data_IF_096768970336
#
_entry.id   IF_096768970336
#
_cell.length_a   1.000
_cell.length_b   1.000
_cell.length_c   1.000
_cell.angle_alpha   90.00
_cell.angle_beta   90.00
_cell.angle_gamma   90.00
#
_symmetry.space_group_name_H-M   'P 1'
#
loop_
_entity.id
_entity.type
_entity.pdbx_description
1 polymer ?
#
# COMPACT_ATOMS: atom_id res chain seq x y z
N UNK A 1 20.56 4.05 -10.80
CA UNK A 1 19.63 3.50 -12.11
C UNK A 1 19.53 5.36 -12.72
N UNK A 2 18.90 6.16 -11.89
CA UNK A 2 18.79 7.78 -12.40
C UNK A 2 20.08 8.23 -12.91
N UNK A 3 20.94 7.79 -13.03
CA UNK A 3 22.63 8.42 -13.06
C UNK A 3 22.67 7.81 -14.87
N UNK A 4 21.96 6.80 -15.51
CA UNK A 4 22.35 5.87 -16.37
C UNK A 4 22.00 7.27 -18.11
N UNK A 5 21.15 7.97 -18.00
CA UNK A 5 20.98 9.34 -18.73
C UNK A 5 22.61 10.05 -18.70
N UNK A 6 23.19 10.20 -17.95
CA UNK A 6 24.35 11.16 -18.04
C UNK A 6 25.71 10.55 -18.52
N UNK A 7 25.22 8.93 -17.73
CA UNK A 7 26.36 8.72 -17.90
C UNK A 7 26.86 7.72 -19.69
N UNK A 8 25.10 7.85 -20.30
CA UNK A 8 25.32 7.20 -21.67
C UNK A 8 25.84 8.61 -22.29
N UNK A 9 25.51 9.89 -22.07
CA UNK A 9 25.65 10.83 -22.95
C UNK A 9 27.48 11.32 -22.93
N UNK A 10 27.57 10.98 -21.77
CA UNK A 10 29.18 11.70 -21.60
C UNK A 10 30.10 10.18 -21.50
N UNK A 11 29.98 9.50 -21.60
CA UNK A 11 30.88 8.53 -22.01
C UNK A 11 31.63 7.80 -23.26
N UNK A 12 32.81 8.39 -23.13
CA UNK A 12 34.02 8.02 -24.13
C UNK A 12 34.21 7.00 -24.84
N UNK A 13 33.41 6.07 -24.20
CA UNK A 13 33.05 4.64 -24.79
C UNK A 13 32.37 4.19 -26.01
N UNK A 14 32.51 3.87 -27.28
CA UNK A 14 32.02 3.76 -28.76
C UNK A 14 30.77 3.40 -28.00
N UNK A 15 29.85 2.95 -26.87
CA UNK A 15 28.42 2.97 -27.22
C UNK A 15 28.34 4.45 -27.79
N UNK A 16 28.08 4.41 -28.63
CA UNK A 16 27.16 5.30 -29.12
C UNK A 16 25.67 4.97 -28.89
N UNK A 17 25.20 5.79 -27.63
CA UNK A 17 23.77 6.07 -27.41
C UNK A 17 23.14 6.62 -28.81
N UNK A 18 21.95 5.59 -29.80
CA UNK A 18 21.31 6.27 -30.78
C UNK A 18 20.87 7.99 -30.49
N UNK A 19 21.29 8.61 -31.49
CA UNK A 19 21.11 10.23 -30.91
C UNK A 19 19.46 9.93 -30.92
N UNK A 20 18.49 9.36 -31.23
CA UNK A 20 17.22 9.05 -31.18
C UNK A 20 16.38 8.40 -29.95
N UNK A 21 18.17 8.20 -29.02
CA UNK A 21 17.32 7.49 -28.03
C UNK A 21 16.90 8.51 -26.79
N UNK A 22 15.59 8.27 -26.50
CA UNK A 22 14.82 8.78 -25.47
C UNK A 22 14.97 8.00 -24.17
N UNK A 23 15.46 8.99 -22.58
CA UNK A 23 15.30 7.64 -21.63
C UNK A 23 14.28 8.43 -20.90
N UNK A 24 13.51 7.26 -19.87
CA UNK A 24 12.54 7.48 -19.25
C UNK A 24 13.38 7.00 -17.78
N UNK A 25 13.03 8.24 -16.86
CA UNK A 25 13.41 7.74 -15.20
C UNK A 25 12.21 8.04 -14.39
N UNK A 26 11.84 6.86 -13.94
CA UNK A 26 10.82 6.53 -12.71
C UNK A 26 10.85 6.72 -12.01
N UNK A 27 10.34 7.83 -10.79
CA UNK A 27 10.54 8.16 -9.71
C UNK A 27 9.63 7.72 -9.01
N UNK A 28 9.54 6.28 -8.15
CA UNK A 28 8.78 5.15 -7.83
C UNK A 28 8.27 6.09 -6.11
N UNK A 29 9.32 6.06 -5.37
CA UNK A 29 9.39 6.94 -4.18
C UNK A 29 10.57 7.77 -3.73
N UNK A 30 10.55 9.05 -3.70
CA UNK A 30 11.23 9.74 -2.75
C UNK A 30 11.27 10.43 -1.28
N UNK A 31 10.83 9.21 -0.99
CA UNK A 31 10.81 9.53 0.47
C UNK A 31 11.87 9.04 1.43
N UNK A 32 12.38 9.14 2.63
CA UNK A 32 13.86 8.95 3.36
C UNK A 32 14.60 7.93 3.30
N UNK A 33 13.30 6.62 2.72
CA UNK A 33 14.14 5.51 2.67
C UNK A 33 14.27 5.07 1.26
N UNK A 34 13.87 5.55 0.08
CA UNK A 34 13.95 5.21 -1.02
C UNK A 34 14.42 5.95 -1.84
N UNK A 35 15.33 7.10 -1.33
CA UNK A 35 15.87 8.78 -2.29
C UNK A 35 17.24 8.19 -1.88
N UNK A 36 17.85 8.56 -2.74
CA UNK A 36 19.52 8.39 -2.60
C UNK A 36 20.36 9.54 -3.07
N UNK A 37 21.13 10.39 -2.43
CA UNK A 37 21.94 10.95 -3.13
C UNK A 37 23.26 10.94 -2.71
N UNK A 38 24.34 11.34 -3.44
CA UNK A 38 25.61 11.30 -3.17
C UNK A 38 25.70 12.65 -1.94
N UNK A 39 26.64 11.97 -1.14
CA UNK A 39 26.51 13.14 0.10
C UNK A 39 27.79 14.83 -0.20
N UNK A 40 28.77 14.82 -1.58
CA UNK A 40 29.42 15.66 -2.32
C UNK A 40 29.94 15.42 -3.43
N UNK A 41 30.54 16.35 -4.40
CA UNK A 41 30.61 16.00 -5.89
C UNK A 41 31.45 15.17 -5.95
N UNK A 42 32.90 15.02 -5.41
CA UNK A 42 34.11 13.75 -5.14
C UNK A 42 33.55 12.65 -4.70
N UNK A 43 32.92 12.23 -3.93
CA UNK A 43 32.02 11.21 -4.13
C UNK A 43 31.08 10.84 -5.37
N UNK A 44 30.62 11.16 -5.39
CA UNK A 44 29.45 11.19 -7.04
C UNK A 44 30.37 11.18 -8.33
N UNK A 45 31.62 12.12 -8.28
CA UNK A 45 32.36 11.66 -9.22
C UNK A 45 33.54 10.56 -9.46
N UNK A 46 33.66 9.96 -7.82
CA UNK A 46 34.49 8.38 -7.76
C UNK A 46 33.26 7.43 -8.11
N UNK A 47 31.97 7.35 -8.11
CA UNK A 47 31.13 6.40 -8.32
C UNK A 47 30.57 6.27 -9.93
N UNK A 48 30.53 7.55 -10.65
CA UNK A 48 29.54 7.42 -11.79
C UNK A 48 31.13 8.23 -12.78
N UNK A 49 31.99 8.16 -12.44
CA UNK A 49 33.03 9.05 -13.27
C UNK A 49 32.72 10.43 -14.24
N UNK A 50 31.72 10.98 -13.80
CA UNK A 50 31.40 12.12 -14.75
C UNK A 50 31.80 13.07 -14.32
N UNK A 51 32.28 13.97 -15.42
CA UNK A 51 32.78 15.47 -15.04
C UNK A 51 31.77 16.13 -14.28
N UNK A 52 33.16 16.81 -13.27
CA UNK A 52 32.79 18.08 -12.28
C UNK A 52 31.38 18.84 -12.66
N UNK A 53 31.93 19.41 -13.85
CA UNK A 53 30.72 20.53 -14.28
C UNK A 53 29.30 20.30 -14.85
N UNK A 54 29.39 18.87 -14.46
CA UNK A 54 27.81 17.94 -14.89
C UNK A 54 27.10 17.74 -13.59
N UNK A 55 27.99 17.37 -12.35
CA UNK A 55 27.69 17.08 -11.13
C UNK A 55 27.25 18.37 -10.56
N UNK A 56 28.02 19.37 -10.14
CA UNK A 56 27.49 20.93 -10.30
C UNK A 56 26.21 21.40 -10.37
N UNK A 57 26.07 21.14 -11.89
CA UNK A 57 24.46 21.12 -12.20
C UNK A 57 23.62 20.50 -11.40
N UNK A 58 23.74 19.50 -10.66
CA UNK A 58 23.07 18.34 -10.02
C UNK A 58 22.79 18.47 -8.52
N UNK A 59 23.41 19.79 -8.17
CA UNK A 59 24.07 19.93 -6.80
C UNK A 59 22.64 20.53 -5.92
N UNK A 60 22.17 20.24 -4.83
CA UNK A 60 20.90 20.27 -4.30
C UNK A 60 21.63 20.65 -2.77
N UNK A 61 22.03 21.58 -1.94
CA UNK A 61 22.65 21.65 -0.51
C UNK A 61 23.51 21.14 0.14
N UNK A 62 24.89 21.40 -1.29
CA UNK A 62 25.90 20.44 -1.13
C UNK A 62 26.10 18.57 -1.72
N UNK A 63 24.83 18.18 -1.55
CA UNK A 63 24.80 17.03 -2.11
C UNK A 63 24.35 16.78 -3.61
N UNK A 64 24.73 15.95 -4.17
CA UNK A 64 24.61 15.73 -5.51
C UNK A 64 23.31 14.26 -5.84
N UNK A 65 22.44 15.26 -6.45
CA UNK A 65 21.05 14.28 -6.54
C UNK A 65 20.93 13.44 -8.04
N UNK A 66 20.83 12.61 -7.96
CA UNK A 66 20.57 11.50 -9.18
C UNK A 66 19.51 11.86 -10.30
N UNK A 67 18.26 12.25 -9.68
CA UNK A 67 17.10 12.89 -10.21
C UNK A 67 17.30 14.32 -11.13
N UNK A 68 18.22 14.84 -10.58
CA UNK A 68 18.48 16.25 -11.39
C UNK A 68 19.80 15.93 -12.07
N UNK A 69 20.69 15.10 -12.41
CA UNK A 69 21.71 14.21 -13.39
C UNK A 69 20.86 13.30 -14.23
N UNK A 70 19.28 13.10 -14.21
CA UNK A 70 18.61 12.58 -15.36
C UNK A 70 18.06 13.61 -15.95
N UNK A 71 17.21 14.80 -15.26
CA UNK A 71 16.57 15.80 -15.95
C UNK A 71 18.01 16.45 -16.61
N UNK A 72 19.15 17.32 -16.27
CA UNK A 72 20.12 18.18 -16.88
C UNK A 72 20.31 16.96 -18.00
N UNK A 73 20.59 15.69 -18.38
CA UNK A 73 20.57 14.89 -19.36
C UNK A 73 19.19 14.91 -20.26
N UNK A 74 18.11 15.53 -20.16
CA UNK A 74 17.21 15.33 -21.05
C UNK A 74 16.47 14.20 -20.76
N UNK A 75 16.36 13.32 -19.69
CA UNK A 75 15.65 12.52 -19.34
C UNK A 75 14.47 12.75 -19.16
N UNK A 76 12.88 12.37 -19.50
CA UNK A 76 11.46 12.66 -19.40
C UNK A 76 11.41 11.78 -17.94
N UNK A 77 11.52 12.70 -16.56
CA UNK A 77 10.97 12.33 -15.59
C UNK A 77 9.31 11.35 -15.35
N UNK A 78 9.29 10.65 -14.65
CA UNK A 78 7.77 10.19 -14.45
C UNK A 78 7.92 9.01 -13.08
N UNK A 79 6.45 9.52 -12.73
CA UNK A 79 6.38 8.73 -11.02
C UNK A 79 4.50 7.72 -11.54
N UNK A 80 4.53 7.47 -10.28
CA UNK A 80 3.60 6.18 -10.48
C UNK A 80 2.55 6.63 -9.98
N UNK A 81 1.75 7.78 -10.02
CA UNK A 81 -0.12 8.08 -10.15
C UNK A 81 0.23 10.16 -10.49
N UNK A 82 -0.77 10.32 -10.94
CA UNK A 82 -0.78 11.69 -10.85
C UNK A 82 -0.70 12.88 -10.07
N UNK A 83 -1.43 11.94 -8.85
CA UNK A 83 -1.12 12.81 -7.48
C UNK A 83 0.03 12.83 -7.35
N UNK A 84 0.75 11.98 -7.10
CA UNK A 84 2.17 11.88 -6.52
C UNK A 84 2.79 12.85 -7.52
N UNK A 85 2.74 13.24 -8.75
CA UNK A 85 3.73 14.26 -9.72
C UNK A 85 3.32 15.58 -9.27
N UNK A 86 2.09 15.72 -9.17
CA UNK A 86 1.49 17.04 -8.12
C UNK A 86 2.54 17.07 -6.86
N UNK A 87 2.37 16.09 -6.55
CA UNK A 87 2.76 15.86 -4.76
C UNK A 87 4.96 16.49 -4.56
N UNK A 88 5.08 15.31 -6.11
CA UNK A 88 6.79 15.71 -6.19
C UNK A 88 7.31 16.71 -6.23
N UNK A 89 6.30 17.31 -7.09
CA UNK A 89 6.55 19.18 -7.08
C UNK A 89 5.90 20.27 -6.52
N UNK A 90 4.94 19.97 -5.23
CA UNK A 90 5.02 20.69 -4.33
C UNK A 90 5.77 20.83 -3.26
N UNK A 91 6.19 22.31 -2.64
CA UNK A 91 7.47 22.55 -1.75
C UNK A 91 6.81 22.35 -0.05
N UNK A 92 5.49 22.36 0.24
CA UNK A 92 4.60 21.68 1.29
C UNK A 92 5.33 20.14 1.57
N UNK A 93 5.63 19.36 0.42
CA UNK A 93 5.83 18.02 0.61
C UNK A 93 7.76 17.96 0.87
N UNK A 94 8.23 18.99 1.12
CA UNK A 94 9.35 19.10 1.68
C UNK A 94 9.84 18.10 2.52
N UNK A 95 9.42 18.13 3.44
CA UNK A 95 9.85 16.87 4.24
C UNK A 95 9.54 15.43 4.23
N UNK A 96 8.62 15.20 3.20
CA UNK A 96 8.26 13.29 2.50
C UNK A 96 9.17 13.26 1.93
N UNK A 97 9.91 14.49 1.05
CA UNK A 97 10.79 13.87 -0.09
C UNK A 97 12.17 14.26 -0.09
N UNK A 98 12.51 14.60 1.47
CA UNK A 98 13.85 15.02 1.49
C UNK A 98 14.55 16.47 1.26
N UNK A 99 13.35 17.46 0.73
CA UNK A 99 13.74 18.60 -0.04
C UNK A 99 14.09 18.27 -1.85
N UNK A 100 13.34 17.37 -2.19
CA UNK A 100 13.39 17.15 -3.83
C UNK A 100 12.06 17.92 -4.19
N UNK A 101 10.68 18.07 -3.54
CA UNK A 101 9.53 18.73 -4.42
C UNK A 101 9.88 20.16 -4.37
N UNK A 102 10.80 21.32 -3.02
CA UNK A 102 10.83 22.82 -3.36
C UNK A 102 12.17 22.48 -4.53
N UNK A 103 12.93 21.83 -4.71
CA UNK A 103 14.08 22.18 -5.82
C UNK A 103 13.69 21.39 -7.59
N UNK A 104 12.63 20.66 -7.11
CA UNK A 104 11.49 20.23 -8.60
C UNK A 104 10.96 21.35 -8.88
N UNK A 105 10.33 22.19 -7.82
CA UNK A 105 9.33 23.74 -8.38
C UNK A 105 10.40 24.64 -8.44
N UNK A 106 11.82 24.86 -7.64
CA UNK A 106 12.18 25.65 -8.07
C UNK A 106 13.14 25.52 -9.26
N UNK A 107 13.29 24.81 -10.10
CA UNK A 107 13.50 24.55 -11.03
C UNK A 107 12.99 24.31 -12.49
N UNK A 108 11.52 24.28 -11.89
CA UNK A 108 10.32 24.39 -13.09
C UNK A 108 10.24 22.62 -13.39
N UNK A 109 10.97 21.28 -12.99
CA UNK A 109 11.30 20.38 -13.34
C UNK A 109 9.82 19.97 -13.43
N UNK A 110 9.58 19.59 -14.97
CA UNK A 110 8.07 18.76 -15.75
C UNK A 110 8.39 17.12 -15.42
N UNK A 111 6.68 16.13 -14.35
CA UNK A 111 6.96 14.91 -13.90
C UNK A 111 6.22 14.46 -14.42
N UNK A 112 5.55 13.66 -15.25
CA UNK A 112 4.19 12.83 -15.73
C UNK A 112 4.16 12.01 -14.82
N UNK A 113 2.84 11.69 -14.51
CA UNK A 113 2.44 10.99 -13.45
C UNK A 113 1.75 9.42 -14.07
N UNK A 114 2.36 8.47 -14.43
CA UNK A 114 1.85 7.12 -15.13
C UNK A 114 1.59 6.28 -13.68
N UNK A 115 0.17 6.27 -13.30
CA UNK A 115 -0.55 5.05 -12.48
C UNK A 115 0.11 3.64 -12.73
N UNK A 116 0.91 3.37 -11.79
CA UNK A 116 1.12 1.80 -11.88
C UNK A 116 -0.04 1.05 -11.74
N UNK A 117 -0.22 -0.12 -12.40
CA UNK A 117 -1.58 -0.92 -12.62
C UNK A 117 -0.99 -2.19 -12.00
N UNK A 118 -1.86 -3.13 -12.12
CA UNK A 118 -1.50 -4.40 -11.49
C UNK A 118 -2.01 -5.68 -12.39
N UNK A 119 -1.67 -6.82 -12.61
CA UNK A 119 -2.02 -7.56 -13.42
C UNK A 119 -3.40 -8.14 -12.45
N UNK A 120 -4.50 -8.02 -12.84
CA UNK A 120 -5.27 -8.46 -12.73
C UNK A 120 -6.19 -9.72 -12.59
N UNK A 121 -5.58 -10.58 -13.68
CA UNK A 121 -5.82 -11.93 -14.32
C UNK A 121 -5.47 -12.86 -12.73
N UNK A 122 -4.07 -12.30 -12.12
CA UNK A 122 -3.19 -13.20 -11.16
C UNK A 122 -4.10 -12.47 -9.44
N UNK A 123 -5.11 -11.66 -10.07
CA UNK A 123 -6.09 -11.86 -8.22
C UNK A 123 -7.42 -12.43 -8.50
N UNK A 124 -7.52 -12.63 -9.94
CA UNK A 124 -8.76 -13.14 -10.24
C UNK A 124 -9.92 -14.26 -9.23
N UNK A 125 -10.86 -13.68 -8.29
CA UNK A 125 -11.18 -14.93 -7.57
C UNK A 125 -11.93 -15.44 -8.41
N UNK A 126 -12.62 -15.78 -9.53
CA UNK A 126 -13.25 -16.60 -10.48
C UNK A 126 -11.85 -18.03 -10.82
N UNK A 127 -11.09 -17.30 -10.83
CA UNK A 127 -9.67 -18.61 -10.63
C UNK A 127 -8.88 -18.90 -9.68
N UNK A 128 -9.48 -19.96 -8.99
CA UNK A 128 -8.82 -20.62 -7.96
C UNK A 128 -7.19 -20.81 -7.73
N UNK A 129 -6.41 -21.08 -9.31
CA UNK A 129 -5.35 -21.37 -9.25
C UNK A 129 -4.29 -20.51 -9.29
N UNK A 130 -4.91 -19.04 -10.18
CA UNK A 130 -3.99 -17.92 -10.05
C UNK A 130 -4.35 -16.87 -8.80
N UNK A 131 -5.23 -17.11 -7.86
CA UNK A 131 -5.66 -16.34 -6.99
C UNK A 131 -5.32 -16.85 -5.40
N UNK A 132 -5.14 -17.91 -6.00
CA UNK A 132 -4.93 -18.91 -4.49
C UNK A 132 -5.57 -19.12 -3.48
N UNK A 133 -6.89 -18.87 -3.93
CA UNK A 133 -8.20 -18.92 -3.03
C UNK A 133 -8.95 -20.37 -2.79
N UNK A 134 -9.37 -21.05 -1.58
CA UNK A 134 -9.96 -22.11 -1.94
C UNK A 134 -11.09 -22.33 -2.49
N UNK A 135 -12.15 -21.51 -2.25
CA UNK A 135 -13.38 -21.00 -3.31
C UNK A 135 -13.16 -19.68 -3.94
N UNK A 136 -13.75 -20.21 -5.03
CA UNK A 136 -14.19 -19.71 -6.22
C UNK A 136 -15.27 -18.24 -6.21
N UNK A 137 -15.20 -17.16 -6.75
CA UNK A 137 -16.17 -16.08 -6.44
C UNK A 137 -16.36 -14.99 -7.30
N UNK A 138 -17.18 -14.10 -7.63
CA UNK A 138 -17.25 -13.00 -8.78
C UNK A 138 -17.96 -11.69 -8.33
N UNK A 139 -17.32 -10.88 -7.10
CA UNK A 139 -17.89 -9.16 -6.92
C UNK A 139 -17.95 -8.84 -8.03
N UNK A 140 -17.70 -8.69 -9.49
CA UNK A 140 -18.08 -8.03 -10.52
C UNK A 140 -19.53 -8.33 -10.90
N UNK A 141 -19.92 -9.72 -9.95
CA UNK A 141 -21.24 -10.25 -10.66
C UNK A 141 -22.06 -9.96 -9.49
N UNK A 142 -21.67 -9.81 -8.74
CA UNK A 142 -22.09 -9.78 -7.40
C UNK A 142 -22.49 -11.21 -6.29
N UNK A 143 -22.03 -12.30 -7.13
CA UNK A 143 -22.09 -13.45 -6.32
C UNK A 143 -20.58 -13.50 -5.17
N UNK A 144 -21.55 -13.57 -4.04
CA UNK A 144 -20.21 -13.68 -2.94
C UNK A 144 -20.19 -14.85 -2.32
N UNK A 145 -20.87 -15.74 -2.26
CA UNK A 145 -21.40 -17.01 -1.94
C UNK A 145 -19.71 -17.74 -1.08
N UNK A 146 -19.03 -17.75 -2.28
CA UNK A 146 -17.65 -18.06 -1.99
C UNK A 146 -16.70 -17.67 -1.63
N UNK A 147 -16.62 -16.15 -0.97
CA UNK A 147 -16.14 -15.14 -0.13
C UNK A 147 -16.60 -15.44 1.64
N UNK A 148 -17.84 -15.81 1.56
CA UNK A 148 -18.27 -16.88 3.02
C UNK A 148 -17.42 -17.80 3.36
N UNK A 149 -17.29 -18.92 2.05
CA UNK A 149 -16.98 -20.34 2.08
C UNK A 149 -14.86 -19.94 2.65
N UNK A 150 -14.38 -19.21 1.76
CA UNK A 150 -13.23 -18.71 2.37
C UNK A 150 -12.45 -17.96 3.71
N UNK A 151 -13.82 -17.11 3.45
CA UNK A 151 -13.80 -17.01 5.44
C UNK A 151 -13.98 -17.61 6.38
N UNK A 152 -14.57 -19.08 6.42
CA UNK A 152 -15.05 -20.20 6.96
C UNK A 152 -13.82 -21.18 7.07
N UNK A 153 -13.35 -21.03 5.85
CA UNK A 153 -11.77 -21.98 5.51
C UNK A 153 -11.00 -21.23 6.23
N UNK A 154 -10.41 -19.87 6.05
CA UNK A 154 -9.17 -19.21 6.78
C UNK A 154 -9.68 -19.27 8.03
N UNK A 155 -10.62 -19.30 9.10
CA UNK A 155 -11.41 -19.46 10.24
C UNK A 155 -10.84 -20.93 10.69
N UNK A 156 -11.02 -21.96 10.56
CA UNK A 156 -10.78 -23.08 10.81
C UNK A 156 -9.48 -23.36 10.22
N UNK A 157 -8.65 -22.80 9.97
CA UNK A 157 -7.06 -23.00 9.93
C UNK A 157 -6.51 -21.99 10.89
N UNK A 158 -6.89 -20.76 11.13
CA UNK A 158 -6.42 -20.05 12.51
C UNK A 158 -6.73 -21.25 13.60
N UNK A 159 -7.41 -21.57 13.83
CA UNK A 159 -8.13 -22.68 14.59
C UNK A 159 -7.12 -23.65 15.31
N UNK A 160 -6.54 -24.38 13.67
CA UNK A 160 -6.14 -25.63 13.94
C UNK A 160 -4.60 -25.32 14.25
N UNK A 161 -3.91 -24.24 13.65
CA UNK A 161 -2.98 -23.63 13.83
C UNK A 161 -2.46 -23.36 15.16
N UNK A 162 -3.56 -22.72 15.74
CA UNK A 162 -3.67 -22.53 17.83
C UNK A 162 -3.49 -23.99 18.81
N UNK A 163 -4.12 -24.72 17.64
CA UNK A 163 -4.32 -26.26 18.39
C UNK A 163 -2.92 -26.78 18.49
N UNK A 164 -2.49 -26.86 17.61
CA UNK A 164 -1.79 -28.03 16.89
C UNK A 164 -0.34 -27.26 16.56
N UNK A 165 1.13 -27.96 16.67
CA UNK A 165 2.21 -27.28 16.24
C UNK A 165 2.19 -28.37 14.74
N UNK A 166 0.95 -28.22 14.13
CA UNK A 166 0.75 -28.73 12.71
C UNK A 166 0.85 -27.51 11.80
N UNK A 167 1.84 -27.27 10.74
CA UNK A 167 2.39 -26.38 10.29
C UNK A 167 1.12 -26.70 8.74
N UNK A 168 0.21 -25.56 9.01
CA UNK A 168 -0.53 -25.26 7.74
C UNK A 168 0.54 -24.45 6.87
N UNK A 169 0.93 -25.04 5.49
CA UNK A 169 1.62 -24.24 4.95
C UNK A 169 0.97 -22.66 4.71
N UNK A 170 -0.35 -22.16 4.77
CA UNK A 170 -0.75 -21.35 4.63
C UNK A 170 -0.20 -19.84 5.44
N UNK A 171 0.43 -20.79 6.42
CA UNK A 171 0.96 -19.85 7.81
C UNK A 171 2.82 -20.21 7.51
N UNK A 172 3.07 -20.75 6.90
CA UNK A 172 4.60 -20.49 7.01
C UNK A 172 5.46 -19.29 6.47
N UNK A 173 6.12 -18.95 7.44
CA UNK A 173 6.62 -17.82 7.70
C UNK A 173 6.07 -16.68 8.81
N UNK A 174 4.91 -17.21 9.24
CA UNK A 174 4.03 -16.18 9.60
C UNK A 174 4.02 -16.39 10.72
N UNK A 175 4.43 -15.53 11.93
CA UNK A 175 4.06 -15.70 13.73
C UNK A 175 2.53 -15.09 13.52
N UNK A 176 1.80 -16.03 14.18
CA UNK A 176 0.10 -15.23 14.57
C UNK A 176 0.34 -14.97 16.23
N UNK A 177 -0.21 -13.71 16.18
CA UNK A 177 -0.75 -13.19 17.54
C UNK A 177 -1.86 -12.81 17.68
N UNK A 178 -2.70 -12.98 19.37
CA UNK A 178 -3.63 -13.09 19.25
C UNK A 178 -4.84 -14.08 18.10
N UNK A 179 -6.25 -14.03 18.25
CA UNK A 179 -7.01 -14.83 17.90
C UNK A 179 -8.82 -14.43 17.21
N UNK A 180 -8.99 -15.16 16.89
CA UNK A 180 -10.34 -15.04 16.30
C UNK A 180 -11.20 -15.99 17.02
N UNK A 181 -12.38 -16.04 17.72
CA UNK A 181 -12.87 -17.15 17.96
C UNK A 181 -14.52 -17.02 17.71
N UNK A 182 -14.69 -16.76 16.44
CA UNK A 182 -15.42 -16.81 15.33
C UNK A 182 -16.19 -18.09 15.33
N UNK A 183 -17.50 -17.91 15.31
CA UNK A 183 -18.05 -19.10 15.23
C UNK A 183 -18.39 -19.18 13.50
N UNK A 184 -18.25 -20.17 12.76
CA UNK A 184 -18.45 -20.67 11.50
C UNK A 184 -19.89 -20.15 11.11
N UNK A 185 -20.82 -20.73 11.78
CA UNK A 185 -22.60 -20.13 11.62
C UNK A 185 -22.26 -18.70 11.66
N UNK A 186 -21.89 -18.33 12.63
CA UNK A 186 -22.20 -16.31 12.70
C UNK A 186 -21.37 -15.79 11.64
N UNK A 187 -20.51 -16.41 11.14
CA UNK A 187 -18.94 -14.98 10.50
C UNK A 187 -19.53 -14.15 9.67
N UNK A 188 -20.44 -14.87 9.15
CA UNK A 188 -20.87 -14.02 7.99
C UNK A 188 -21.50 -13.22 8.45
N UNK A 189 -21.71 -12.84 9.48
CA UNK A 189 -22.88 -12.00 10.26
C UNK A 189 -22.01 -10.47 11.00
N UNK A 190 -20.36 -10.62 10.98
CA UNK A 190 -19.65 -10.07 11.20
C UNK A 190 -18.93 -9.57 10.66
N UNK A 191 -18.37 -8.17 10.80
CA UNK A 191 -17.41 -7.14 9.42
C UNK A 191 -16.06 -7.62 10.08
N UNK A 192 -15.27 -7.93 8.91
CA UNK A 192 -13.81 -7.69 9.26
C UNK A 192 -12.44 -7.25 7.87
N UNK A 193 -12.29 -6.30 8.45
CA UNK A 193 -11.22 -5.25 8.16
C UNK A 193 -10.18 -5.35 8.67
N UNK A 194 -9.15 -5.58 7.49
CA UNK A 194 -8.24 -5.97 7.08
C UNK A 194 -7.34 -4.43 7.23
N UNK A 195 -6.10 -4.96 7.13
CA UNK A 195 -4.74 -3.91 6.90
C UNK A 195 -3.62 -5.21 6.25
N UNK A 196 -3.27 -4.90 5.60
CA UNK A 196 -2.18 -5.87 4.64
C UNK A 196 -0.95 -4.58 4.09
N UNK A 197 0.29 -4.83 4.40
CA UNK A 197 1.49 -3.98 3.99
C UNK A 197 2.70 -3.77 5.13
N UNK A 198 3.56 -3.03 4.84
CA UNK A 198 5.03 -2.90 5.67
C UNK A 198 4.32 -2.24 6.89
N UNK A 199 4.88 -2.54 8.33
CA UNK A 199 4.08 -2.28 9.55
C UNK A 199 5.22 -1.10 9.94
N UNK A 200 4.96 0.19 9.09
CA UNK A 200 5.79 0.89 9.49
C UNK A 200 4.73 2.43 9.20
N UNK A 201 5.83 3.81 10.13
CA UNK A 201 5.09 4.87 10.46
C UNK A 201 4.65 5.78 9.24
N UNK A 202 4.95 5.80 7.92
CA UNK A 202 4.51 5.73 6.67
C UNK A 202 3.31 5.29 6.36
N UNK A 203 3.03 4.37 6.49
CA UNK A 203 1.77 3.42 6.46
C UNK A 203 1.12 3.76 7.43
N UNK A 204 0.97 4.50 8.44
CA UNK A 204 -0.25 4.96 9.44
C UNK A 204 -0.49 4.22 10.73
N UNK A 205 0.29 2.75 10.91
CA UNK A 205 0.27 1.82 11.86
C UNK A 205 -0.22 2.63 13.06
N UNK A 206 0.41 3.37 13.27
CA UNK A 206 0.01 4.33 14.77
C UNK A 206 -1.70 4.46 15.05
N UNK A 207 -1.95 5.44 13.85
CA UNK A 207 -3.11 6.01 13.65
C UNK A 207 -3.65 4.84 13.99
N UNK A 208 -3.71 3.77 12.53
CA UNK A 208 -4.80 2.20 13.16
C UNK A 208 -4.94 1.99 14.40
N UNK A 209 -3.68 1.22 15.23
CA UNK A 209 -3.36 0.56 16.30
C UNK A 209 -4.28 1.64 17.86
N UNK A 210 -4.10 3.45 17.79
CA UNK A 210 -4.40 3.88 18.53
C UNK A 210 -6.39 3.83 18.32
N UNK A 211 -7.08 3.78 17.09
CA UNK A 211 -8.74 3.90 16.70
C UNK A 211 -9.24 2.47 17.05
N UNK A 212 -8.49 1.23 16.74
CA UNK A 212 -9.02 -0.32 16.79
C UNK A 212 -9.14 -0.13 18.28
N UNK A 213 -9.20 0.25 19.35
CA UNK A 213 -10.23 -0.31 20.79
C UNK A 213 -11.37 0.80 20.97
N UNK A 214 -11.49 1.72 20.08
CA UNK A 214 -12.45 2.64 20.29
C UNK A 214 -13.44 1.87 19.48
N UNK A 215 -12.85 1.71 17.87
CA UNK A 215 -14.07 0.96 17.25
C UNK A 215 -14.42 -0.53 17.98
N UNK A 216 -13.74 -1.10 18.67
CA UNK A 216 -14.22 -2.63 19.11
C UNK A 216 -15.03 -2.12 20.28
N UNK A 217 -15.06 -1.56 21.15
CA UNK A 217 -15.86 -0.88 22.35
C UNK A 217 -17.36 -0.38 21.63
N UNK A 218 -16.91 -0.11 20.60
CA UNK A 218 -18.50 0.98 19.41
C UNK A 218 -19.05 -0.46 19.10
N UNK A 219 -18.52 -1.22 18.08
CA UNK A 219 -19.41 -2.51 17.68
C UNK A 219 -18.25 -3.64 17.83
N UNK A 220 -19.46 -4.33 18.32
CA UNK A 220 -19.35 -5.93 19.06
C UNK A 220 -18.95 -6.82 17.89
N UNK A 221 -19.61 -6.36 16.99
CA UNK A 221 -19.52 -7.44 15.25
C UNK A 221 -18.44 -7.00 15.06
N UNK A 222 -17.56 -6.22 15.16
CA UNK A 222 -16.36 -5.76 14.16
C UNK A 222 -15.16 -7.03 14.31
N UNK A 223 -13.97 -7.47 13.34
CA UNK A 223 -13.16 -8.00 13.55
C UNK A 223 -11.78 -7.24 12.92
N UNK A 224 -10.53 -7.56 13.15
CA UNK A 224 -9.61 -6.81 12.63
C UNK A 224 -8.60 -7.98 12.34
N UNK A 225 -8.02 -8.10 11.08
CA UNK A 225 -6.83 -9.05 10.75
C UNK A 225 -5.81 -8.01 10.08
N UNK A 226 -4.53 -7.96 10.97
CA UNK A 226 -3.65 -7.16 10.02
C UNK A 226 -2.16 -8.05 10.10
N UNK A 227 -1.79 -7.81 8.74
CA UNK A 227 -0.43 -8.43 8.25
C UNK A 227 0.72 -7.56 7.08
N UNK A 228 1.59 -8.27 8.05
CA UNK A 228 3.03 -7.52 7.90
C UNK A 228 3.82 -7.63 8.74
N UNK A 229 4.96 -6.72 8.20
CA UNK A 229 6.39 -6.90 9.56
C UNK A 229 7.13 -5.22 8.81
N UNK A 230 7.92 -4.88 10.10
CA UNK A 230 8.49 -3.88 9.56
C UNK A 230 9.23 -3.12 10.78
N UNK A 231 9.14 -2.12 11.32
CA UNK A 231 9.51 -1.47 12.30
C UNK A 231 9.31 -2.13 14.11
N UNK A 232 9.89 -2.32 14.34
CA UNK A 232 10.21 -3.53 16.00
C UNK A 232 8.60 -2.52 16.85
N UNK A 233 9.18 -1.51 17.09
CA UNK A 233 8.16 -0.60 17.59
C UNK A 233 6.51 -1.07 17.93
N UNK A 234 6.39 -1.02 16.68
CA UNK A 234 5.33 -1.02 16.10
C UNK A 234 4.82 -2.44 16.04
N UNK A 235 5.57 -3.56 15.23
CA UNK A 235 5.41 -4.82 15.57
C UNK A 235 4.87 -5.41 17.00
N UNK A 236 5.54 -4.55 18.14
CA UNK A 236 5.54 -4.93 19.39
C UNK A 236 3.77 -4.23 20.05
N UNK A 237 3.43 -2.86 19.35
CA UNK A 237 2.45 -2.38 19.47
C UNK A 237 1.16 -3.10 19.83
N UNK A 238 1.11 -3.97 17.81
CA UNK A 238 0.02 -5.08 17.49
C UNK A 238 0.12 -5.83 17.97
N UNK A 239 1.15 -6.53 18.39
CA UNK A 239 1.49 -7.76 19.32
C UNK A 239 0.44 -7.74 21.05
N UNK A 240 0.97 -6.05 21.26
CA UNK A 240 0.10 -5.91 22.46
C UNK A 240 -1.63 -5.79 22.73
N UNK A 241 -1.92 -4.74 20.89
CA UNK A 241 -3.09 -4.81 21.39
C UNK A 241 -3.74 -6.20 20.28
N UNK A 242 -3.13 -7.14 19.86
CA UNK A 242 -4.18 -8.20 19.49
C UNK A 242 -4.23 -9.11 20.50
N UNK A 243 -3.34 -9.29 21.89
CA UNK A 243 -3.34 -10.01 22.94
C UNK A 243 -4.24 -9.40 23.74
N UNK A 244 -4.56 -7.78 23.71
CA UNK A 244 -5.99 -7.05 24.66
C UNK A 244 -6.69 -7.57 24.19
N UNK A 245 -7.08 -7.66 23.12
CA UNK A 245 -8.65 -8.05 22.16
C UNK A 245 -8.35 -9.18 21.50
N UNK A 246 -8.74 -10.43 22.41
CA UNK A 246 -8.31 -11.55 21.67
C UNK A 246 -9.74 -11.97 21.19
N UNK A 247 -9.68 -12.99 20.15
CA UNK A 247 -11.13 -13.04 19.78
C UNK A 247 -11.56 -11.78 18.95
N UNK A 248 -11.26 -10.90 19.02
CA UNK A 248 -11.16 -9.94 17.46
C UNK A 248 -10.64 -9.42 16.75
N UNK A 249 -9.12 -8.86 17.22
CA UNK A 249 -7.81 -9.06 16.67
C UNK A 249 -6.85 -10.29 16.71
N UNK A 250 -6.35 -10.41 15.31
CA UNK A 250 -5.53 -10.91 14.77
C UNK A 250 -4.34 -10.60 13.87
N UNK A 251 -2.92 -10.74 14.70
CA UNK A 251 -2.16 -10.11 13.64
C UNK A 251 -1.05 -11.41 13.07
N UNK A 252 -0.61 -10.81 12.06
CA UNK A 252 0.34 -11.66 11.03
C UNK A 252 1.26 -11.88 11.41
N UNK A 253 2.59 -11.59 11.93
CA UNK A 253 3.60 -11.56 11.70
C UNK A 253 4.67 -12.42 10.85
N UNK A 254 4.56 -11.75 9.18
CA UNK A 254 5.56 -12.10 8.59
C UNK A 254 4.73 -11.85 6.95
N UNK A 255 5.39 -12.92 5.91
CA UNK A 255 4.67 -12.47 4.66
C UNK A 255 4.13 -14.05 4.10
N UNK A 256 2.99 -14.40 3.91
CA UNK A 256 2.80 -15.38 3.15
C UNK A 256 1.57 -15.22 1.95
N UNK A 257 1.91 -15.54 0.65
CA UNK A 257 1.29 -14.82 -0.50
C UNK A 257 -0.40 -15.59 -0.48
N UNK A 258 0.03 -16.70 -0.10
CA UNK A 258 -1.66 -17.11 -0.09
C UNK A 258 -2.63 -16.55 1.11
N UNK A 259 -1.79 -16.78 2.26
CA UNK A 259 -2.73 -16.12 3.07
C UNK A 259 -2.82 -14.87 3.33
N UNK A 260 -1.92 -13.94 2.67
CA UNK A 260 -2.07 -12.31 2.57
C UNK A 260 -3.68 -11.93 1.17
N UNK A 261 -3.44 -13.22 0.17
CA UNK A 261 -4.58 -13.00 -0.17
C UNK A 261 -6.09 -13.71 -0.01
N UNK A 262 -5.43 -14.28 0.61
CA UNK A 262 -7.32 -15.05 1.11
C UNK A 262 -7.16 -14.04 2.37
N UNK A 263 -6.92 -13.55 3.40
CA UNK A 263 -7.31 -12.39 4.66
C UNK A 263 -7.82 -11.31 4.03
N UNK A 264 -7.55 -11.08 2.87
CA UNK A 264 -7.81 -9.70 2.08
C UNK A 264 -9.15 -9.94 1.35
N UNK A 265 -9.16 -11.53 0.85
CA UNK A 265 -10.30 -11.57 0.00
C UNK A 265 -11.77 -11.78 1.01
N UNK A 266 -11.46 -12.48 2.15
CA UNK A 266 -12.57 -12.59 3.60
C UNK A 266 -12.79 -11.84 4.30
N UNK A 267 -12.30 -10.19 4.02
CA UNK A 267 -12.27 -9.41 4.64
C UNK A 267 -13.63 -8.01 3.71
N UNK A 268 -14.56 -7.31 4.54
CA UNK A 268 -15.31 -6.43 4.06
C UNK A 268 -14.57 -5.48 3.55
N UNK A 269 -13.46 -4.98 4.53
CA UNK A 269 -13.09 -3.71 4.60
C UNK A 269 -11.77 -3.67 4.49
N UNK A 270 -10.79 -3.21 3.68
CA UNK A 270 -9.20 -2.65 3.42
C UNK A 270 -8.99 -1.13 4.64
N UNK A 271 -8.46 -1.36 5.62
CA UNK A 271 -7.49 -0.11 5.99
C UNK A 271 -6.24 0.46 5.23
N UNK A 272 -6.49 1.55 4.61
CA UNK A 272 -5.01 2.30 4.14
C UNK A 272 -4.87 3.64 4.90
N UNK A 273 -4.62 3.65 6.17
CA UNK A 273 -4.28 4.70 6.35
C UNK A 273 -2.80 5.73 6.66
N UNK A 274 -1.81 5.37 5.18
CA UNK A 274 -0.67 5.97 4.91
C UNK A 274 -0.40 8.13 5.11
N UNK A 275 0.28 8.05 5.65
CA UNK A 275 0.65 9.42 5.69
C UNK A 275 1.00 9.84 4.27
N UNK A 276 2.02 9.07 3.20
CA UNK A 276 2.35 8.85 2.28
C UNK A 276 2.31 7.95 1.36
N UNK A 277 1.57 7.83 -0.01
CA UNK A 277 1.37 6.61 -0.73
C UNK A 277 1.41 6.83 -2.32
N UNK A 278 2.30 6.52 -2.68
CA UNK A 278 3.12 7.17 -3.93
C UNK A 278 2.18 6.51 -5.09
N UNK A 279 1.68 5.17 -5.15
CA UNK A 279 0.90 4.94 -5.93
C UNK A 279 -0.39 3.86 -5.34
N UNK A 280 -0.66 3.19 -4.09
CA UNK A 280 -0.65 2.13 -3.36
C UNK A 280 -1.49 0.72 -4.15
N UNK A 281 -1.40 0.09 -4.69
CA UNK A 281 -1.73 -1.39 -4.83
C UNK A 281 -2.84 -2.37 -4.19
N UNK A 282 -2.79 -2.15 -2.54
CA UNK A 282 -3.58 -2.95 -2.45
C UNK A 282 -4.90 -2.36 -2.35
N UNK A 283 -5.35 -1.13 -2.33
CA UNK A 283 -6.40 -0.49 -2.99
C UNK A 283 -7.10 -1.51 -4.32
N UNK A 284 -6.40 -2.07 -5.09
CA UNK A 284 -6.67 -2.45 -6.29
C UNK A 284 -7.10 -3.85 -6.31
N UNK A 285 -6.10 -4.35 -5.43
CA UNK A 285 -6.32 -5.91 -4.82
C UNK A 285 -7.76 -5.82 -4.14
N UNK A 286 -7.63 -5.51 -3.05
CA UNK A 286 -8.68 -5.34 -2.10
C UNK A 286 -10.24 -5.17 -3.36
N UNK A 287 -9.78 -4.68 -4.07
CA UNK A 287 -11.41 -3.93 -4.89
C UNK A 287 -11.96 -5.34 -5.52
N UNK A 288 -10.66 -5.90 -6.01
CA UNK A 288 -10.85 -6.97 -6.80
C UNK A 288 -11.28 -8.13 -6.30
N UNK A 289 -10.56 -8.61 -5.10
CA UNK A 289 -11.45 -9.36 -3.99
C UNK A 289 -12.67 -8.82 -3.48
N UNK A 290 -13.59 -7.91 -3.73
CA UNK A 290 -14.64 -7.24 -3.12
C UNK A 290 -14.42 -7.02 -1.83
N UNK A 291 -13.35 -6.68 -1.33
CA UNK A 291 -12.99 -5.63 -0.45
C UNK A 291 -12.91 -3.93 -0.55
N UNK A 292 -13.42 -3.56 -0.34
CA UNK A 292 -13.82 -2.23 -0.20
C UNK A 292 -12.39 -1.36 0.22
N UNK A 293 -11.64 -0.46 0.04
CA UNK A 293 -10.83 0.63 0.83
C UNK A 293 -11.44 1.51 1.59
N UNK A 294 -10.79 1.79 2.91
CA UNK A 294 -11.21 2.71 3.52
C UNK A 294 -9.57 3.27 3.69
N UNK A 295 -9.18 4.78 3.23
CA UNK A 295 -8.35 5.32 3.18
C UNK A 295 -8.24 6.69 3.39
N UNK A 296 -6.75 7.01 3.82
CA UNK A 296 -6.81 8.31 3.87
C UNK A 296 -6.40 9.12 2.54
N UNK A 297 -6.51 10.31 2.23
CA UNK A 297 -6.56 11.01 0.88
C UNK A 297 -5.67 11.77 0.30
N UNK A 298 -4.53 10.69 0.10
CA UNK A 298 -2.69 10.88 0.22
C UNK A 298 -2.80 10.51 -1.73
N UNK A 299 -1.59 10.97 -2.12
CA UNK A 299 -0.57 10.37 -3.15
C UNK A 299 -1.81 9.63 -4.36
N UNK A 300 -1.28 7.94 -4.57
CA UNK A 300 -1.98 7.54 -5.61
C UNK A 300 -3.39 6.81 -4.82
N UNK A 301 -3.44 6.93 -3.38
CA UNK A 301 -4.52 6.42 -3.43
C UNK A 301 -5.93 7.35 -3.70
N UNK A 302 -5.77 8.79 -4.00
CA UNK A 302 -6.94 9.32 -4.65
C UNK A 302 -7.57 8.86 -5.99
N UNK A 303 -7.43 8.32 -6.62
CA UNK A 303 -7.89 7.22 -7.62
C UNK A 303 -8.86 6.13 -7.01
N UNK A 304 -8.91 6.41 -5.91
CA UNK A 304 -10.34 5.82 -5.33
C UNK A 304 -11.26 6.77 -5.41
N UNK A 305 -12.58 5.96 -5.96
CA UNK A 305 -14.27 7.12 -6.04
C UNK A 305 -15.07 7.10 -5.20
N UNK A 306 -14.45 8.27 -4.33
CA UNK A 306 -15.37 8.18 -2.87
C UNK A 306 -16.59 7.61 -3.02
N UNK A 307 -17.16 6.89 -2.22
CA UNK A 307 -18.78 6.34 -2.15
C UNK A 307 -18.80 5.25 -3.16
N UNK A 308 -18.55 4.80 -4.10
CA UNK A 308 -18.18 4.31 -5.27
C UNK A 308 -17.49 3.09 -5.13
N UNK A 309 -16.22 2.90 -5.45
CA UNK A 309 -14.72 1.88 -5.09
C UNK A 309 -14.32 1.69 -4.13
N UNK A 310 -14.66 2.37 -2.97
CA UNK A 310 -14.06 2.82 -1.47
C UNK A 310 -14.30 4.11 -0.97
N UNK A 311 -13.71 4.23 0.17
CA UNK A 311 -14.44 5.61 1.12
C UNK A 311 -12.74 6.11 1.50
N UNK A 312 -12.92 7.64 1.53
CA UNK A 312 -12.03 8.42 1.48
C UNK A 312 -12.17 9.22 3.06
N UNK A 313 -11.10 9.32 3.68
CA UNK A 313 -11.07 10.58 4.63
C UNK A 313 -9.72 11.48 4.34
N UNK A 314 -9.97 13.04 4.72
CA UNK A 314 -8.89 14.00 4.21
C UNK A 314 -7.97 13.55 5.56
N UNK A 315 -7.90 13.84 6.61
CA UNK A 315 -7.09 13.95 7.64
C UNK A 315 -6.90 12.85 8.45
N UNK A 316 -5.05 12.71 8.26
CA UNK A 316 -4.52 11.08 8.78
C UNK A 316 -4.99 11.45 10.26
N UNK A 317 -5.29 11.18 10.83
CA UNK A 317 -5.81 11.70 12.18
C UNK A 317 -6.67 10.24 12.99
N UNK A 318 -6.28 9.80 14.21
CA UNK A 318 -7.03 8.74 15.17
C UNK A 318 -8.83 9.37 15.09
N UNK A 319 -8.96 10.22 15.28
CA UNK A 319 -10.32 11.23 15.15
C UNK A 319 -11.28 11.03 14.01
N UNK A 320 -10.54 11.42 12.63
CA UNK A 320 -10.69 10.97 11.68
C UNK A 320 -11.16 9.87 10.77
N UNK A 321 -10.07 8.69 11.51
CA UNK A 321 -10.30 7.34 11.21
C UNK A 321 -11.22 6.79 11.88
N UNK A 322 -11.69 6.66 13.02
CA UNK A 322 -12.75 6.21 13.70
C UNK A 322 -14.02 7.07 13.32
N UNK A 323 -13.37 8.04 13.05
CA UNK A 323 -15.19 8.53 12.19
C UNK A 323 -15.70 7.76 10.87
N UNK A 324 -14.90 7.81 9.87
CA UNK A 324 -14.50 6.83 9.00
C UNK A 324 -14.81 5.58 8.90
N UNK A 325 -14.25 4.64 10.18
CA UNK A 325 -14.74 3.34 10.37
C UNK A 325 -15.88 3.34 10.69
N UNK A 326 -16.59 4.34 11.74
CA UNK A 326 -17.93 3.99 12.11
C UNK A 326 -18.82 4.40 11.38
N UNK A 327 -19.00 5.38 10.44
CA UNK A 327 -19.65 5.62 9.26
C UNK A 327 -19.95 4.33 8.66
N UNK A 328 -18.90 3.91 7.94
CA UNK A 328 -18.33 2.77 6.96
C UNK A 328 -19.26 1.07 7.42
N UNK A 329 -18.72 0.99 8.52
CA UNK A 329 -19.46 -0.06 9.33
C UNK A 329 -20.95 0.45 9.55
N UNK A 330 -21.55 1.52 9.84
CA UNK A 330 -22.78 1.78 10.29
C UNK A 330 -23.67 1.40 8.85
N UNK A 331 -23.26 1.71 7.76
CA UNK A 331 -23.38 2.04 6.26
C UNK A 331 -23.59 0.08 5.75
N UNK A 332 -22.55 -0.62 6.56
CA UNK A 332 -22.67 -2.10 6.73
C UNK A 332 -23.69 -2.79 7.18
N UNK A 333 -24.08 -1.90 8.65
CA UNK A 333 -24.82 -2.45 9.04
C UNK A 333 -26.39 -2.50 8.70
N UNK A 334 -26.61 -1.43 8.57
CA UNK A 334 -27.86 -0.84 7.84
C UNK A 334 -28.11 -0.71 6.53
N UNK A 335 -27.46 -0.70 5.75
CA UNK A 335 -27.61 -0.90 4.40
C UNK A 335 -27.24 -1.41 3.20
N UNK A 336 -26.22 -2.83 3.81
CA UNK A 336 -25.47 -3.77 2.69
C UNK A 336 -26.03 -3.66 1.40
N UNK A 337 -27.01 -3.42 1.19
CA UNK A 337 -27.20 -3.17 -0.66
C UNK A 337 -25.90 -2.09 -1.30
N UNK A 338 -26.15 -0.63 -0.38
CA UNK A 338 -25.26 -0.03 -0.92
C UNK A 338 -23.96 -0.74 -1.12
N UNK A 339 -23.22 -1.50 -0.28
CA UNK A 339 -21.70 -1.87 0.10
C UNK A 339 -21.86 -3.02 -1.30
N UNK A 340 -22.60 -3.68 -1.54
CA UNK A 340 -23.02 -4.83 -2.52
C UNK A 340 -22.43 -4.00 -4.17
N UNK A 341 -23.32 -2.75 -4.24
CA UNK A 341 -23.32 -1.78 -5.19
C UNK A 341 -22.17 -1.64 -5.40
N UNK A 342 -21.58 -1.03 -4.49
CA UNK A 342 -19.82 -0.11 -4.43
C UNK A 342 -19.13 -1.37 -4.85
N UNK A 343 -19.16 -2.76 -4.23
CA UNK A 343 -18.13 -3.84 -4.64
C UNK A 343 -18.44 -4.21 -6.23
N UNK A 344 -19.39 -4.45 -6.53
CA UNK A 344 -20.09 -5.02 -8.26
C UNK A 344 -19.11 -3.56 -8.84
N UNK A 345 -18.99 -2.38 -8.51
CA UNK A 345 -18.66 -0.66 -9.38
C UNK A 345 -17.23 -1.46 -9.07
N UNK A 346 -16.83 -1.33 -7.81
CA UNK A 346 -15.07 -1.26 -7.36
C UNK A 346 -13.92 -2.47 -8.26
N UNK A 347 -14.56 -3.77 -8.67
CA UNK A 347 -14.41 -4.97 -9.35
C UNK A 347 -14.52 -4.81 -10.76
N UNK A 348 -15.19 -4.20 -11.59
CA UNK A 348 -15.54 -3.75 -12.81
C UNK A 348 -14.41 -2.24 -12.91
N UNK A 349 -13.86 -1.70 -12.36
CA UNK A 349 -13.52 -0.55 -12.23
C UNK A 349 -11.53 -1.18 -12.72
#
# INVERSE_FOLDING_TARGET
TACIPSLVKNSSASVVANPKTRFFVTIHNAGPAYHHSFNNIEEAQWYTNLPRIILEKAQNNGKVEPFLLANESRAILTTVSEEYAKELIDPHNYASTEGLSSIFNERNIQIEGITNGIDADRYNPEDTTVSLLPFSYSPKNGKLEGKIENRKYFLEQIKKASESSSNSSLFDDIKIFGELNDSLKDCENLIYIAYHGRITTQKGIAVLNQSIPTILNNFENVRFIIAGQGELSLENELINLSEKHKGKVLYLNGYNKACVRLSTAICDFIVLPSYFEPCGLEDFIGQIFGTLPIAHKTGGLNKIINNKTGFLYSENTQLSLISKLSEVIAIKMWNDQKIQKMIRCAAKN
#
